data_IF_841925556773
#
_entry.id   IF_841925556773
#
_cell.length_a   1.000
_cell.length_b   1.000
_cell.length_c   1.000
_cell.angle_alpha   90.00
_cell.angle_beta   90.00
_cell.angle_gamma   90.00
#
_symmetry.space_group_name_H-M   'P 1'
#
loop_
_entity.id
_entity.type
_entity.pdbx_description
1 polymer ?
#
# COMPACT_ATOMS: atom_id res chain seq x y z
N UNK A 1 -12.96 -15.70 28.97
CA UNK A 1 -12.64 -17.04 29.40
C UNK A 1 -12.76 -17.46 31.36
N UNK A 2 -13.30 -18.76 31.72
CA UNK A 2 -13.93 -18.94 32.62
C UNK A 2 -12.87 -19.56 33.45
N UNK A 3 -11.38 -20.24 32.98
CA UNK A 3 -10.54 -21.08 33.42
C UNK A 3 -9.11 -20.43 32.83
N UNK A 4 -7.92 -20.63 33.60
CA UNK A 4 -6.92 -20.97 33.07
C UNK A 4 -5.69 -21.13 33.82
N UNK A 5 -4.89 -22.42 32.87
CA UNK A 5 -4.15 -23.26 33.50
C UNK A 5 -2.15 -22.96 33.93
N UNK A 6 -2.17 -22.73 34.80
CA UNK A 6 -0.15 -22.86 34.97
C UNK A 6 0.05 -24.15 34.47
N UNK A 7 1.20 -24.68 33.70
CA UNK A 7 1.91 -25.72 33.37
C UNK A 7 3.82 -25.33 33.75
N UNK A 8 4.21 -25.49 35.33
CA UNK A 8 5.25 -25.02 35.86
C UNK A 8 6.60 -25.53 34.65
N UNK A 9 6.27 -27.06 34.67
CA UNK A 9 7.41 -27.89 33.75
C UNK A 9 7.66 -27.04 32.20
N UNK A 10 6.88 -26.76 31.21
CA UNK A 10 6.68 -25.84 30.21
C UNK A 10 7.06 -24.16 30.34
N UNK A 11 6.73 -23.37 31.94
CA UNK A 11 6.15 -22.33 31.62
C UNK A 11 5.30 -22.16 31.06
N UNK A 12 4.36 -22.04 30.88
CA UNK A 12 2.84 -21.69 29.94
C UNK A 12 1.75 -21.45 30.59
N UNK A 13 0.94 -20.50 30.29
CA UNK A 13 -0.23 -20.04 30.77
C UNK A 13 -0.65 -20.57 29.83
N UNK A 14 -1.79 -21.35 29.49
CA UNK A 14 -3.32 -21.25 28.78
C UNK A 14 -4.66 -21.17 29.34
N UNK A 15 -5.12 -20.27 28.22
CA UNK A 15 -6.28 -19.61 28.44
C UNK A 15 -7.51 -20.20 27.61
N UNK A 16 -8.19 -21.47 27.27
CA UNK A 16 -9.10 -21.54 26.87
C UNK A 16 -10.34 -20.84 26.35
N UNK A 17 -11.04 -21.44 25.62
CA UNK A 17 -12.48 -21.09 25.62
C UNK A 17 -13.12 -19.97 24.92
N UNK A 18 -12.20 -19.23 23.96
CA UNK A 18 -12.74 -18.20 23.14
C UNK A 18 -12.46 -16.83 24.19
N UNK A 19 -11.16 -17.05 24.57
CA UNK A 19 -10.73 -15.73 25.01
C UNK A 19 -10.69 -14.29 24.43
N UNK A 20 -11.48 -13.36 25.21
CA UNK A 20 -11.46 -11.79 25.11
C UNK A 20 -10.22 -10.66 25.82
N UNK A 21 -9.44 -10.27 24.60
CA UNK A 21 -8.46 -9.52 25.37
C UNK A 21 -9.31 -7.93 24.96
N UNK A 22 -9.92 -7.07 25.40
CA UNK A 22 -10.03 -5.23 25.40
C UNK A 22 -9.46 -4.43 25.89
N UNK A 23 -8.98 -4.13 24.40
CA UNK A 23 -8.07 -2.71 24.40
C UNK A 23 -8.90 -1.49 24.22
N UNK A 24 -8.32 -0.02 24.37
CA UNK A 24 -8.73 1.14 24.10
C UNK A 24 -9.67 1.40 22.74
N UNK A 25 -10.73 0.78 22.31
CA UNK A 25 -10.98 0.37 20.77
C UNK A 25 -10.26 -0.30 20.54
N UNK A 26 -9.88 -1.29 20.78
CA UNK A 26 -9.56 -2.75 20.17
C UNK A 26 -10.01 -3.91 21.13
N UNK A 27 -10.10 -5.14 20.09
CA UNK A 27 -10.98 -6.16 20.43
C UNK A 27 -9.86 -7.42 19.92
N UNK A 28 -9.80 -8.28 20.86
CA UNK A 28 -8.98 -10.02 19.84
C UNK A 28 -9.48 -10.93 20.48
N UNK A 29 -9.49 -11.99 19.78
CA UNK A 29 -10.37 -13.06 20.42
C UNK A 29 -9.98 -14.15 19.29
N UNK A 30 -9.56 -15.59 19.92
CA UNK A 30 -9.44 -16.59 19.26
C UNK A 30 -9.86 -18.14 19.64
N UNK A 31 -9.68 -19.14 19.31
CA UNK A 31 -10.04 -20.27 20.22
C UNK A 31 -9.53 -20.44 21.55
N UNK A 32 -8.36 -19.90 21.48
CA UNK A 32 -7.00 -20.50 23.26
C UNK A 32 -6.20 -19.39 22.85
N UNK A 33 -5.55 -18.31 23.94
CA UNK A 33 -4.60 -17.76 24.09
C UNK A 33 -3.55 -19.25 24.94
N UNK A 34 -2.33 -18.71 24.55
CA UNK A 34 -0.99 -19.89 24.65
C UNK A 34 0.03 -18.90 25.03
N UNK A 35 0.71 -18.42 26.82
CA UNK A 35 1.39 -17.49 27.27
C UNK A 35 2.48 -18.32 27.57
N UNK A 36 4.11 -18.48 27.10
CA UNK A 36 5.34 -18.89 27.43
C UNK A 36 5.98 -17.57 28.11
N UNK A 37 6.24 -18.28 29.47
CA UNK A 37 6.26 -17.05 29.85
C UNK A 37 8.09 -17.13 30.43
N UNK A 38 8.85 -18.30 30.08
CA UNK A 38 10.30 -18.36 29.42
C UNK A 38 10.83 -17.73 28.65
N UNK A 39 10.32 -17.72 28.01
CA UNK A 39 10.40 -17.73 26.07
C UNK A 39 9.81 -16.23 26.04
N UNK A 40 9.58 -15.09 26.82
CA UNK A 40 8.36 -14.19 26.43
C UNK A 40 8.01 -13.99 24.87
N UNK A 41 6.90 -14.89 25.23
CA UNK A 41 6.43 -15.20 23.55
C UNK A 41 4.49 -15.54 24.02
N UNK A 42 3.82 -15.00 23.26
CA UNK A 42 2.40 -15.34 23.22
C UNK A 42 1.72 -15.71 21.84
N UNK A 43 0.89 -16.92 22.12
CA UNK A 43 0.17 -17.24 21.34
C UNK A 43 -1.34 -17.14 20.91
N UNK A 44 -1.83 -16.42 19.63
CA UNK A 44 -3.29 -17.05 19.91
C UNK A 44 -3.43 -17.80 18.82
N UNK A 45 -4.42 -18.94 19.32
CA UNK A 45 -4.78 -20.24 17.98
C UNK A 45 -6.26 -20.05 17.92
N UNK A 46 -6.57 -20.51 16.52
CA UNK A 46 -7.85 -21.17 15.91
C UNK A 46 -8.66 -19.51 15.77
N UNK A 47 -9.56 -19.50 14.67
CA UNK A 47 -10.45 -18.32 13.86
C UNK A 47 -9.97 -16.98 14.58
N UNK A 48 -8.83 -16.68 15.08
CA UNK A 48 -8.54 -15.40 15.54
C UNK A 48 -8.98 -14.31 15.06
N UNK A 49 -9.41 -13.21 15.77
CA UNK A 49 -9.85 -11.69 15.12
C UNK A 49 -9.65 -11.01 16.28
N UNK A 50 -8.97 -10.24 15.05
CA UNK A 50 -8.41 -8.60 15.83
C UNK A 50 -9.21 -7.77 14.85
N UNK A 51 -9.80 -6.70 15.78
CA UNK A 51 -10.90 -5.57 15.14
C UNK A 51 -10.71 -4.16 16.29
N UNK A 52 -10.25 -3.48 15.65
CA UNK A 52 -9.90 -2.09 16.03
C UNK A 52 -10.66 -0.85 15.26
N UNK A 53 -10.33 0.49 15.92
CA UNK A 53 -11.22 1.34 15.42
C UNK A 53 -10.02 2.84 15.76
N UNK A 54 -8.95 2.26 14.93
CA UNK A 54 -8.10 3.50 14.59
C UNK A 54 -8.77 4.39 13.80
N UNK A 55 -8.73 5.86 14.52
CA UNK A 55 -8.86 6.95 13.50
C UNK A 55 -7.66 7.00 12.71
N UNK A 56 -7.67 7.10 11.16
CA UNK A 56 -6.43 7.29 10.73
C UNK A 56 -5.76 8.44 11.16
N UNK A 57 -5.07 8.13 11.79
CA UNK A 57 -3.92 9.08 12.25
C UNK A 57 -3.16 9.42 11.02
N UNK A 58 -3.32 9.47 10.01
CA UNK A 58 -2.21 10.34 8.65
C UNK A 58 -1.61 11.19 10.01
N UNK A 59 -0.47 10.68 10.88
CA UNK A 59 0.32 11.41 11.08
C UNK A 59 1.30 12.49 9.96
N UNK A 60 0.52 13.37 9.39
CA UNK A 60 1.24 14.09 8.39
C UNK A 60 2.64 14.49 9.31
N UNK A 61 3.81 14.01 8.54
CA UNK A 61 5.29 14.39 8.54
C UNK A 61 5.17 15.53 8.43
N UNK A 62 6.23 16.55 9.43
CA UNK A 62 6.59 17.36 9.31
C UNK A 62 7.30 17.93 7.84
N UNK A 63 6.78 18.44 6.87
CA UNK A 63 7.03 18.15 5.13
C UNK A 63 8.61 18.72 5.15
N UNK A 64 9.18 19.20 6.11
CA UNK A 64 10.63 19.49 5.87
C UNK A 64 11.72 18.52 6.25
N UNK A 65 11.22 17.17 6.63
CA UNK A 65 12.25 16.01 7.14
C UNK A 65 11.80 14.96 5.78
N UNK A 66 10.64 15.27 4.71
CA UNK A 66 10.61 14.56 3.78
C UNK A 66 11.28 14.95 3.14
N UNK A 67 11.33 16.40 2.65
CA UNK A 67 11.95 17.11 1.66
C UNK A 67 13.52 16.81 1.91
N UNK A 68 13.90 16.35 2.92
CA UNK A 68 15.75 16.43 3.42
C UNK A 68 16.05 15.14 3.02
N UNK A 69 15.12 13.81 2.83
CA UNK A 69 15.24 12.88 2.50
C UNK A 69 15.54 11.94 1.33
N UNK A 70 14.15 12.75 0.20
CA UNK A 70 13.96 12.24 -0.64
C UNK A 70 14.79 13.12 -1.99
N UNK A 71 14.69 14.64 -1.70
CA UNK A 71 15.32 15.58 -2.45
C UNK A 71 14.45 16.73 -2.76
N UNK A 72 14.87 17.48 -3.18
CA UNK A 72 13.67 18.48 -2.94
C UNK A 72 12.59 18.88 -4.31
N UNK A 73 11.44 18.91 -3.84
CA UNK A 73 10.46 20.18 -4.72
C UNK A 73 10.79 20.91 -4.11
N UNK A 74 11.85 21.70 -5.03
CA UNK A 74 12.48 22.86 -4.53
C UNK A 74 11.53 23.60 -3.73
N UNK A 75 11.73 24.32 -2.74
CA UNK A 75 10.53 25.67 -2.43
C UNK A 75 10.93 26.56 -3.30
N UNK A 76 12.02 26.54 -3.98
CA UNK A 76 11.92 27.33 -5.14
C UNK A 76 10.74 27.16 -6.53
N UNK A 77 10.68 26.18 -6.35
CA UNK A 77 10.00 26.02 -7.82
C UNK A 77 8.22 26.07 -7.15
N UNK A 78 8.05 25.46 -6.18
CA UNK A 78 6.80 26.15 -5.48
C UNK A 78 6.51 28.06 -5.41
N UNK A 79 7.65 28.60 -5.10
CA UNK A 79 7.42 29.57 -4.81
C UNK A 79 7.75 30.38 -6.46
N UNK A 80 8.39 30.15 -7.20
CA UNK A 80 8.84 30.53 -8.69
C UNK A 80 7.11 30.33 -9.26
N UNK A 81 6.58 28.90 -9.02
CA UNK A 81 5.06 29.08 -9.33
C UNK A 81 4.02 29.51 -8.95
N UNK A 82 4.08 29.85 -7.03
CA UNK A 82 3.00 31.12 -6.96
C UNK A 82 3.14 32.46 -7.19
N UNK A 83 4.75 32.99 -7.66
CA UNK A 83 4.85 34.11 -8.04
C UNK A 83 4.24 34.47 -9.24
N UNK A 84 4.40 33.60 -10.62
CA UNK A 84 3.92 33.68 -11.24
C UNK A 84 2.23 33.05 -11.71
N UNK A 85 1.55 32.56 -10.83
CA UNK A 85 0.03 32.65 -10.51
C UNK A 85 -0.06 34.10 -10.06
N UNK A 86 0.67 34.76 -9.28
CA UNK A 86 0.47 36.16 -8.42
C UNK A 86 0.18 37.16 -9.83
N UNK A 87 1.64 37.42 -10.79
CA UNK A 87 1.52 37.96 -12.26
C UNK A 87 0.11 37.51 -12.97
N UNK A 88 -0.22 36.77 -13.05
CA UNK A 88 -1.48 36.70 -14.22
C UNK A 88 -2.61 36.65 -13.61
N UNK A 89 -2.60 37.20 -12.39
CA UNK A 89 -3.81 37.86 -12.07
C UNK A 89 -4.81 36.69 -11.37
N UNK A 90 -4.11 35.36 -11.52
CA UNK A 90 -5.14 34.32 -10.99
C UNK A 90 -4.97 34.15 -8.86
N UNK A 91 -5.92 34.05 -8.86
CA UNK A 91 -5.94 33.69 -7.16
C UNK A 91 -5.97 32.33 -6.73
N UNK A 92 -4.76 31.87 -6.37
CA UNK A 92 -4.49 30.47 -6.04
C UNK A 92 -5.55 30.44 -4.51
N UNK A 93 -6.14 29.24 -4.91
CA UNK A 93 -7.12 28.64 -3.54
C UNK A 93 -6.49 28.67 -2.18
N UNK A 94 -6.67 29.18 -0.97
CA UNK A 94 -6.16 28.71 -0.34
C UNK A 94 -6.56 27.77 0.25
N UNK A 95 -6.72 26.26 -0.16
CA UNK A 95 -7.19 25.08 0.53
C UNK A 95 -7.01 24.99 1.94
N UNK A 96 -8.01 25.87 2.77
CA UNK A 96 -8.00 25.41 4.24
C UNK A 96 -8.45 23.88 3.67
N UNK A 97 -7.40 22.90 3.99
CA UNK A 97 -7.97 21.24 4.20
C UNK A 97 -9.22 21.61 4.96
N UNK A 98 -10.18 21.33 4.53
CA UNK A 98 -11.56 20.29 5.23
C UNK A 98 -11.09 19.59 6.11
N UNK A 99 -11.36 19.22 6.76
CA UNK A 99 -11.25 18.22 7.63
C UNK A 99 -12.41 17.59 7.28
N UNK A 100 -12.38 16.45 6.81
CA UNK A 100 -13.16 15.18 6.59
C UNK A 100 -13.17 14.69 8.10
N UNK A 101 -14.40 14.63 8.42
CA UNK A 101 -15.19 14.38 9.80
C UNK A 101 -14.88 12.84 9.57
N UNK A 102 -13.68 12.43 10.03
CA UNK A 102 -13.00 11.17 9.96
C UNK A 102 -13.49 10.45 10.97
N UNK A 103 -15.09 9.87 10.92
CA UNK A 103 -15.49 8.79 11.57
C UNK A 103 -14.51 7.52 11.94
N UNK A 104 -14.18 6.49 12.82
CA UNK A 104 -13.47 5.55 12.96
C UNK A 104 -13.40 4.82 11.72
N UNK A 105 -12.86 4.42 11.65
CA UNK A 105 -12.82 2.98 10.39
C UNK A 105 -12.55 1.66 11.15
N UNK A 106 -13.63 0.83 11.04
CA UNK A 106 -13.32 -0.73 11.77
C UNK A 106 -12.60 -1.13 10.91
N UNK A 107 -11.42 -1.67 11.19
CA UNK A 107 -10.46 -2.46 10.43
C UNK A 107 -10.75 -3.93 11.44
N UNK A 108 -10.59 -4.75 10.30
CA UNK A 108 -10.66 -6.25 10.96
C UNK A 108 -9.53 -7.24 10.19
N UNK A 109 -9.05 -7.84 11.53
CA UNK A 109 -7.99 -8.43 11.02
C UNK A 109 -7.75 -10.69 11.24
N UNK A 110 -8.06 -11.59 10.71
CA UNK A 110 -8.45 -12.75 10.89
C UNK A 110 -7.34 -13.26 10.41
N UNK A 111 -6.61 -14.66 10.81
CA UNK A 111 -5.90 -15.26 10.81
C UNK A 111 -6.28 -16.92 11.56
N UNK A 112 -5.60 -17.94 11.05
CA UNK A 112 -5.79 -19.17 11.65
C UNK A 112 -4.92 -19.11 12.93
N UNK A 113 -3.67 -18.03 12.92
CA UNK A 113 -2.33 -18.16 14.61
C UNK A 113 -2.20 -16.80 13.95
N UNK A 114 -1.70 -16.33 15.57
CA UNK A 114 -0.90 -15.12 15.66
C UNK A 114 0.09 -15.61 16.77
N UNK A 115 1.50 -15.02 16.61
CA UNK A 115 2.33 -15.68 17.60
C UNK A 115 3.19 -14.41 17.82
N UNK A 116 2.81 -13.59 18.88
CA UNK A 116 4.08 -12.73 19.18
C UNK A 116 5.12 -13.02 20.22
N UNK A 117 6.33 -12.55 19.63
CA UNK A 117 7.37 -12.63 20.18
C UNK A 117 7.95 -11.35 21.00
N UNK A 118 8.37 -11.01 22.10
CA UNK A 118 8.57 -10.04 22.82
C UNK A 118 9.71 -9.72 23.52
N UNK A 119 10.73 -11.04 23.49
CA UNK A 119 12.10 -11.83 23.92
C UNK A 119 13.18 -10.20 23.96
N UNK A 120 12.46 -9.72 22.65
CA UNK A 120 13.71 -8.46 22.51
C UNK A 120 12.70 -7.14 22.39
N UNK A 121 12.50 -6.47 23.52
CA UNK A 121 11.87 -5.84 23.37
C UNK A 121 11.58 -4.12 22.80
N UNK A 122 13.09 -4.30 22.06
CA UNK A 122 13.50 -3.17 20.84
C UNK A 122 13.00 -3.76 19.39
N UNK A 123 12.93 -5.03 19.44
CA UNK A 123 12.31 -5.91 18.17
C UNK A 123 11.69 -7.02 18.11
N UNK A 124 10.58 -6.15 18.85
CA UNK A 124 9.33 -7.51 19.04
C UNK A 124 9.32 -7.91 17.05
N UNK A 125 8.40 -9.30 17.28
CA UNK A 125 8.15 -9.76 16.23
C UNK A 125 6.98 -10.77 16.35
N UNK A 126 6.01 -10.02 15.60
CA UNK A 126 4.32 -10.69 15.52
C UNK A 126 4.15 -11.38 14.12
N UNK A 127 3.93 -12.82 13.81
CA UNK A 127 3.81 -13.66 13.01
C UNK A 127 2.45 -14.03 12.71
N UNK A 128 1.96 -13.55 11.83
CA UNK A 128 0.06 -13.93 11.51
C UNK A 128 -0.09 -15.02 10.59
N UNK A 129 -0.53 -15.93 10.52
CA UNK A 129 -0.24 -17.31 9.46
C UNK A 129 -1.76 -17.75 9.26
N UNK A 130 -1.79 -18.67 8.31
CA UNK A 130 -3.04 -19.11 7.96
C UNK A 130 -4.47 -18.14 7.44
N UNK A 131 -4.88 -18.44 6.12
CA UNK A 131 -5.96 -17.98 5.68
C UNK A 131 -5.40 -16.37 6.26
N UNK A 132 -4.83 -15.05 6.47
CA UNK A 132 -4.66 -13.92 6.82
C UNK A 132 -5.59 -13.23 5.76
N UNK A 133 -6.43 -12.31 6.48
CA UNK A 133 -7.70 -11.25 6.07
C UNK A 133 -7.14 -9.99 6.85
N UNK A 134 -7.30 -9.26 6.14
CA UNK A 134 -7.18 -7.99 6.62
C UNK A 134 -8.06 -7.19 5.88
N UNK A 135 -9.31 -6.48 6.57
CA UNK A 135 -9.89 -5.58 5.69
C UNK A 135 -10.49 -4.40 6.51
N UNK A 136 -10.87 -3.31 5.75
CA UNK A 136 -11.60 -2.26 5.75
C UNK A 136 -12.93 -1.53 5.52
N UNK A 137 -13.70 -0.75 5.56
CA UNK A 137 -14.77 -0.60 3.98
C UNK A 137 -14.10 -0.28 2.92
N UNK A 138 -12.89 -0.37 2.76
CA UNK A 138 -12.74 0.00 0.99
C UNK A 138 -11.46 -0.58 0.29
N UNK A 139 -11.18 -1.81 1.36
CA UNK A 139 -9.87 -2.62 1.20
C UNK A 139 -9.73 -3.60 2.12
N UNK A 140 -9.19 -4.63 0.94
CA UNK A 140 -8.76 -6.03 1.30
C UNK A 140 -7.70 -6.35 1.21
N UNK A 141 -6.92 -7.16 2.10
CA UNK A 141 -5.58 -7.57 1.97
C UNK A 141 -5.74 -9.27 2.68
N UNK A 142 -5.32 -10.09 1.54
CA UNK A 142 -4.94 -11.38 1.81
C UNK A 142 -3.84 -11.64 1.45
N UNK A 143 -3.34 -12.40 2.82
CA UNK A 143 -1.92 -13.22 2.49
C UNK A 143 -1.95 -14.39 3.56
N UNK A 144 -1.20 -15.75 3.20
CA UNK A 144 -0.59 -16.97 3.97
C UNK A 144 -0.07 -16.65 5.32
N UNK A 145 0.48 -15.50 5.38
CA UNK A 145 1.38 -14.83 6.31
C UNK A 145 1.93 -13.96 5.80
N UNK A 146 1.89 -12.76 7.14
CA UNK A 146 2.10 -11.79 7.06
C UNK A 146 3.14 -11.68 8.16
N UNK A 147 4.17 -11.22 8.40
CA UNK A 147 4.96 -10.63 9.67
C UNK A 147 5.81 -9.11 10.22
N UNK A 148 5.04 -9.04 11.12
CA UNK A 148 5.15 -7.20 11.68
C UNK A 148 6.49 -7.36 12.73
N UNK A 149 7.25 -6.14 12.37
CA UNK A 149 8.29 -6.53 13.09
C UNK A 149 8.68 -4.98 13.87
N UNK A 150 9.26 -4.72 14.90
CA UNK A 150 10.06 -3.28 15.63
C UNK A 150 8.42 -3.03 16.08
N UNK A 151 8.35 -2.11 17.34
CA UNK A 151 7.62 -1.57 17.99
C UNK A 151 6.58 -1.15 17.27
N UNK A 152 4.94 -1.48 18.09
CA UNK A 152 4.14 -1.08 17.31
C UNK A 152 3.90 -1.72 16.22
N UNK A 153 4.01 -2.67 15.26
CA UNK A 153 4.64 -3.54 14.26
C UNK A 153 5.47 -2.23 12.77
N UNK A 154 6.29 -2.05 13.27
CA UNK A 154 6.72 -0.63 12.79
C UNK A 154 6.70 -0.68 10.78
N UNK A 155 7.33 -2.44 10.78
CA UNK A 155 7.42 -3.05 9.47
C UNK A 155 6.27 -3.99 9.33
N UNK A 156 5.70 -4.27 8.12
CA UNK A 156 5.12 -5.09 7.99
C UNK A 156 5.37 -5.74 6.30
N UNK A 157 5.64 -7.24 6.55
CA UNK A 157 6.34 -7.78 5.36
C UNK A 157 5.55 -9.39 5.00
N UNK A 158 5.99 -10.34 3.49
CA UNK A 158 5.09 -11.02 3.52
C UNK A 158 6.63 -11.68 2.21
N UNK A 159 7.24 -12.99 2.28
CA UNK A 159 7.93 -13.47 0.56
C UNK A 159 6.60 -14.29 0.19
N UNK A 160 5.60 -14.91 1.29
CA UNK A 160 4.75 -15.95 0.54
C UNK A 160 3.59 -15.28 -0.31
N UNK A 161 3.55 -14.18 -0.93
CA UNK A 161 2.36 -13.51 -1.75
C UNK A 161 1.94 -12.80 -0.42
N UNK A 162 0.97 -11.78 -1.71
CA UNK A 162 -0.09 -10.99 -0.79
C UNK A 162 -0.49 -10.20 -1.97
N UNK A 163 -2.00 -10.12 -1.45
CA UNK A 163 -3.52 -9.61 -2.81
C UNK A 163 -4.00 -8.79 -2.12
N UNK A 164 -4.14 -7.25 -2.46
CA UNK A 164 -5.07 -6.17 -2.17
C UNK A 164 -5.64 -5.34 -3.01
N UNK A 165 -6.70 -5.66 -2.67
CA UNK A 165 -8.42 -4.88 -3.55
C UNK A 165 -8.74 -3.67 -2.49
N UNK A 166 -8.40 -2.56 -3.37
CA UNK A 166 -8.92 -1.21 -3.37
C UNK A 166 -10.17 -1.48 -4.17
N UNK A 167 -11.46 -1.09 -3.26
CA UNK A 167 -12.51 -0.73 -3.84
C UNK A 167 -12.82 0.58 -4.80
N UNK A 168 -12.34 1.52 -3.84
CA UNK A 168 -12.82 3.04 -4.25
C UNK A 168 -11.68 3.19 -5.71
N UNK A 169 -10.72 2.65 -5.92
CA UNK A 169 -10.01 2.69 -7.13
C UNK A 169 -9.74 1.72 -8.03
N UNK A 170 -10.74 0.44 -7.65
CA UNK A 170 -11.24 -0.34 -8.59
C UNK A 170 -9.91 -1.10 -8.73
N UNK A 171 -9.20 -1.43 -8.19
CA UNK A 171 -7.41 -2.31 -8.13
C UNK A 171 -7.70 -3.22 -7.54
N UNK A 172 -6.50 -3.99 -8.10
CA UNK A 172 -6.07 -5.72 -7.07
C UNK A 172 -4.85 -5.85 -7.63
N UNK A 173 -3.70 -5.61 -6.41
CA UNK A 173 -2.28 -6.00 -6.50
C UNK A 173 -2.06 -7.13 -6.18
N UNK A 174 -1.13 -8.05 -6.75
CA UNK A 174 -0.62 -8.85 -6.80
C UNK A 174 1.27 -8.79 -6.45
N UNK A 175 1.28 -9.56 -5.54
CA UNK A 175 2.87 -9.29 -5.59
C UNK A 175 3.36 -11.03 -4.40
N UNK A 176 4.73 -11.37 -4.97
CA UNK A 176 5.42 -12.64 -4.08
C UNK A 176 6.06 -11.97 -2.88
N UNK A 177 6.47 -10.94 -2.69
CA UNK A 177 6.97 -10.03 -1.74
C UNK A 177 6.02 -9.33 -1.20
N UNK A 178 5.93 -8.45 -0.33
CA UNK A 178 5.79 -6.89 0.33
C UNK A 178 6.58 -6.50 1.67
N UNK A 179 6.79 -5.05 1.59
CA UNK A 179 7.09 -4.34 2.82
C UNK A 179 6.42 -3.21 2.66
N UNK A 180 5.98 -2.93 3.81
CA UNK A 180 5.35 -1.90 4.35
C UNK A 180 5.43 -1.51 5.56
N UNK A 181 6.52 -0.11 5.51
CA UNK A 181 6.73 0.40 6.42
C UNK A 181 5.99 1.64 6.97
N UNK A 182 5.29 1.50 8.06
CA UNK A 182 3.92 2.18 8.80
C UNK A 182 4.00 3.67 9.24
N UNK A 183 5.22 4.02 9.81
CA UNK A 183 5.57 5.37 9.98
C UNK A 183 6.10 6.04 8.87
N UNK A 184 6.88 5.98 7.98
CA UNK A 184 6.77 6.29 6.67
C UNK A 184 5.79 6.13 5.60
N UNK A 185 5.04 5.13 5.61
CA UNK A 185 3.81 5.16 4.53
C UNK A 185 4.59 4.86 3.64
N UNK A 186 5.31 3.57 3.15
CA UNK A 186 5.60 3.52 2.31
C UNK A 186 5.98 2.07 1.66
N UNK A 187 5.52 1.84 0.51
CA UNK A 187 5.14 0.32 0.11
C UNK A 187 6.17 -0.16 -0.64
N UNK A 188 6.44 -1.55 -0.73
CA UNK A 188 7.53 -1.95 -1.79
C UNK A 188 6.93 -3.31 -2.36
N UNK A 189 6.68 -3.75 -3.05
CA UNK A 189 6.30 -4.78 -3.97
C UNK A 189 7.23 -5.41 -4.94
N UNK A 190 7.57 -7.06 -4.94
CA UNK A 190 8.67 -7.16 -5.20
C UNK A 190 8.18 -8.85 -5.62
N UNK A 191 8.59 -9.55 -6.61
CA UNK A 191 8.75 -10.81 -6.92
C UNK A 191 7.26 -10.79 -7.88
N UNK A 192 7.57 -10.52 -9.10
CA UNK A 192 6.82 -10.12 -10.20
C UNK A 192 5.35 -9.18 -9.89
N UNK A 193 5.15 -8.23 -9.36
CA UNK A 193 4.35 -7.46 -8.82
C UNK A 193 3.19 -7.34 -10.15
N UNK A 194 2.29 -7.00 -9.79
CA UNK A 194 0.93 -7.26 -10.89
C UNK A 194 -0.05 -6.13 -10.54
N UNK A 195 -0.80 -5.23 -11.16
CA UNK A 195 -2.03 -4.40 -10.83
C UNK A 195 -2.70 -4.86 -11.80
N UNK A 196 -4.07 -5.60 -11.20
CA UNK A 196 -5.26 -4.90 -11.91
C UNK A 196 -5.91 -4.23 -11.72
N UNK A 197 -6.08 -3.29 -13.10
CA UNK A 197 -7.34 -2.36 -13.10
C UNK A 197 -8.63 -2.78 -13.17
N UNK A 198 -9.84 -2.91 -12.63
CA UNK A 198 -10.72 -3.43 -12.70
C UNK A 198 -12.14 -2.77 -12.83
N UNK A 199 -13.05 -3.26 -14.06
CA UNK A 199 -14.03 -2.48 -14.25
C UNK A 199 -15.07 -2.32 -12.52
N UNK A 200 -15.67 -1.23 -12.25
CA UNK A 200 -16.25 -1.20 -11.54
C UNK A 200 -17.51 -1.53 -11.00
N UNK A 201 -18.30 -1.99 -12.52
CA UNK A 201 -19.58 -2.97 -12.22
C UNK A 201 -19.39 -4.44 -11.90
N UNK A 202 -18.51 -4.79 -13.14
CA UNK A 202 -18.41 -6.17 -13.18
C UNK A 202 -17.12 -6.68 -12.21
N UNK A 203 -16.48 -6.47 -12.06
CA UNK A 203 -14.79 -6.59 -11.64
C UNK A 203 -14.60 -7.20 -12.54
N UNK A 204 -14.33 -7.39 -13.26
CA UNK A 204 -13.53 -8.15 -14.83
C UNK A 204 -12.18 -7.27 -14.91
N UNK A 205 -11.36 -7.57 -15.50
CA UNK A 205 -9.58 -7.02 -15.50
C UNK A 205 -9.80 -6.27 -16.62
N UNK A 206 -10.01 -4.67 -16.92
CA UNK A 206 -9.58 -4.20 -17.68
C UNK A 206 -8.52 -3.83 -18.30
N UNK A 207 -7.26 -3.44 -17.40
CA UNK A 207 -5.86 -3.46 -18.42
C UNK A 207 -5.04 -4.21 -16.88
N UNK A 208 -3.17 -3.97 -17.06
CA UNK A 208 -2.71 -4.68 -15.99
C UNK A 208 -1.86 -3.53 -16.55
N UNK A 209 -0.72 -3.41 -15.17
CA UNK A 209 0.43 -3.00 -15.20
C UNK A 209 1.28 -3.79 -14.08
N UNK A 210 2.47 -4.10 -14.95
CA UNK A 210 3.61 -5.19 -14.47
C UNK A 210 4.87 -4.15 -14.34
N UNK A 211 5.99 -4.73 -13.67
CA UNK A 211 7.21 -4.32 -13.66
C UNK A 211 8.22 -5.08 -12.55
N UNK A 212 9.54 -5.39 -12.87
CA UNK A 212 10.19 -5.74 -11.26
C UNK A 212 9.93 -5.23 -9.66
N UNK A 213 9.45 -4.33 -9.80
CA UNK A 213 9.38 -3.39 -8.58
C UNK A 213 8.18 -2.76 -8.76
N UNK A 214 7.61 -2.28 -8.00
CA UNK A 214 6.42 -1.16 -7.90
C UNK A 214 6.61 -0.96 -6.21
N UNK A 215 6.68 0.82 -5.94
CA UNK A 215 6.87 1.55 -4.57
C UNK A 215 5.70 2.23 -4.91
N UNK A 216 4.99 2.24 -3.10
CA UNK A 216 4.06 3.70 -3.25
C UNK A 216 3.79 4.13 -1.86
N UNK A 217 4.69 5.54 -2.30
CA UNK A 217 4.43 6.29 -1.01
C UNK A 217 3.13 7.10 -0.87
N UNK A 218 2.37 7.32 0.12
CA UNK A 218 1.22 7.61 0.35
C UNK A 218 0.87 8.75 0.74
N UNK A 219 2.02 9.44 1.83
CA UNK A 219 1.98 10.62 1.67
C UNK A 219 2.09 11.41 0.86
N UNK A 220 3.45 11.16 -0.48
CA UNK A 220 3.11 12.15 -1.68
C UNK A 220 2.38 11.67 -2.49
N UNK A 221 1.54 10.61 -2.11
CA UNK A 221 0.51 10.00 -3.36
C UNK A 221 1.12 9.69 -4.96
N UNK A 222 2.22 9.12 -4.80
CA UNK A 222 3.16 8.57 -5.43
C UNK A 222 3.29 7.01 -5.43
N UNK A 223 3.06 6.46 -6.77
CA UNK A 223 3.36 5.03 -7.31
C UNK A 223 4.42 5.06 -8.35
N UNK A 224 5.32 4.24 -8.04
CA UNK A 224 6.65 4.29 -9.16
C UNK A 224 6.55 2.45 -9.68
N UNK A 225 6.56 2.36 -10.57
CA UNK A 225 6.74 1.12 -11.04
C UNK A 225 8.58 1.07 -12.01
N UNK A 226 9.09 0.37 -11.62
CA UNK A 226 10.30 -0.22 -12.45
C UNK A 226 10.61 -1.57 -12.97
N UNK A 227 11.92 -1.47 -13.76
CA UNK A 227 12.18 -2.57 -14.59
C UNK A 227 11.42 -3.42 -15.67
N UNK A 228 11.50 -3.12 -16.79
CA UNK A 228 10.76 -3.43 -17.70
C UNK A 228 8.92 -3.39 -17.33
N UNK A 229 8.47 -2.45 -17.28
CA UNK A 229 7.79 -1.99 -17.26
C UNK A 229 6.78 -1.77 -18.59
N UNK A 230 5.32 -3.12 -18.36
CA UNK A 230 4.40 -3.17 -19.32
C UNK A 230 2.89 -2.66 -18.57
N UNK A 231 2.27 -1.35 -19.52
CA UNK A 231 0.85 -1.84 -19.11
C UNK A 231 -0.07 -2.15 -20.22
N UNK A 232 -1.23 -3.12 -20.15
CA UNK A 232 -2.07 -3.33 -21.29
C UNK A 232 -3.65 -2.96 -20.57
N UNK A 233 -3.55 -2.06 -21.83
CA UNK A 233 -5.27 -1.46 -21.57
C UNK A 233 -6.05 -2.20 -22.39
N UNK A 234 -7.15 -3.12 -23.06
CA UNK A 234 -8.27 -3.22 -24.07
C UNK A 234 -6.82 -2.93 -25.29
N UNK A 235 -6.80 -2.21 -26.46
CA UNK A 235 -5.94 -2.61 -27.84
C UNK A 235 -4.45 -1.97 -27.22
N UNK A 236 -4.62 -1.23 -26.46
CA UNK A 236 -3.53 0.05 -26.23
C UNK A 236 -2.39 -1.18 -25.09
N UNK A 237 -1.10 -0.95 -25.91
CA UNK A 237 0.28 -1.52 -25.05
C UNK A 237 1.16 -0.22 -24.53
N UNK A 238 1.84 -0.29 -22.98
CA UNK A 238 3.11 0.53 -23.23
C UNK A 238 3.56 -0.14 -22.57
N UNK A 239 4.87 0.54 -22.89
CA UNK A 239 6.53 -0.37 -22.28
C UNK A 239 7.44 0.70 -22.23
N UNK A 240 8.13 0.54 -21.07
CA UNK A 240 9.28 1.47 -20.45
C UNK A 240 9.76 0.88 -19.37
N UNK A 241 10.61 1.72 -18.94
CA UNK A 241 11.93 1.27 -17.61
C UNK A 241 11.20 1.66 -16.41
N UNK A 242 10.65 2.65 -16.37
CA UNK A 242 10.19 3.36 -15.27
C UNK A 242 8.60 3.81 -15.94
N UNK A 243 7.32 3.48 -15.13
CA UNK A 243 6.20 4.42 -15.08
C UNK A 243 5.88 4.92 -13.38
N UNK A 244 5.67 6.05 -13.26
CA UNK A 244 5.46 6.88 -12.08
C UNK A 244 3.86 7.64 -12.32
N UNK A 245 3.20 7.50 -11.28
CA UNK A 245 1.81 8.03 -10.96
C UNK A 245 1.71 8.87 -10.34
N UNK A 246 1.24 9.86 -10.44
CA UNK A 246 1.37 10.97 -9.66
C UNK A 246 -0.47 11.48 -9.35
N UNK A 247 -1.19 10.96 -8.18
CA UNK A 247 -2.03 11.19 -7.78
C UNK A 247 -2.97 12.37 -7.94
N UNK A 248 -2.34 13.14 -7.40
CA UNK A 248 -2.47 14.66 -7.12
C UNK A 248 -2.88 15.26 -8.38
N UNK A 249 -1.81 15.19 -9.28
CA UNK A 249 -2.27 15.72 -10.76
C UNK A 249 -2.47 14.90 -11.85
N UNK A 250 -2.83 13.68 -11.16
CA UNK A 250 -4.22 12.86 -12.41
C UNK A 250 -2.90 12.45 -13.23
N UNK A 251 -1.66 12.73 -13.63
CA UNK A 251 -1.25 11.75 -14.87
C UNK A 251 -0.20 10.77 -14.37
N UNK A 252 0.33 9.75 -15.71
CA UNK A 252 0.99 8.93 -15.64
C UNK A 252 2.20 9.27 -16.64
N UNK A 253 3.18 9.22 -16.18
CA UNK A 253 4.59 9.20 -17.03
C UNK A 253 5.11 7.75 -17.32
N UNK A 254 5.35 7.73 -18.63
CA UNK A 254 6.42 6.63 -18.65
C UNK A 254 7.93 7.07 -19.23
N UNK A 255 8.75 6.98 -18.37
CA UNK A 255 10.46 7.10 -18.24
C UNK A 255 11.60 5.86 -19.36
N UNK A 256 12.57 6.68 -20.01
CA UNK A 256 13.44 5.28 -20.58
C UNK A 256 12.95 4.59 -21.50
N UNK A 257 12.96 5.43 -22.60
CA UNK A 257 12.75 4.95 -23.95
C UNK A 257 11.53 3.96 -24.16
N UNK A 258 10.49 5.16 -23.40
CA UNK A 258 8.46 4.39 -23.70
C UNK A 258 8.50 3.78 -24.96
N UNK A 259 7.79 2.61 -25.59
CA UNK A 259 7.28 2.29 -26.45
C UNK A 259 5.82 2.32 -26.40
N UNK A 260 4.97 2.93 -27.02
CA UNK A 260 3.56 2.82 -26.91
C UNK A 260 2.77 2.17 -28.10
N UNK A 261 2.02 1.54 -28.28
CA UNK A 261 0.99 0.28 -29.50
C UNK A 261 -0.17 0.49 -29.31
N UNK A 262 -1.09 1.10 -30.28
CA UNK A 262 -2.37 1.17 -30.23
C UNK A 262 -2.95 0.78 -31.81
N UNK A 263 -3.35 -0.24 -31.91
CA UNK A 263 -4.46 -0.67 -33.55
C UNK A 263 -3.10 -0.68 -34.89
N UNK A 264 -2.06 -1.34 -34.33
CA UNK A 264 -1.37 -1.25 -35.52
C UNK A 264 0.36 -0.10 -35.68
N UNK A 265 -0.17 1.01 -34.88
CA UNK A 265 0.37 2.25 -35.06
C UNK A 265 1.02 2.31 -33.35
N UNK A 266 2.94 2.55 -34.20
CA UNK A 266 3.66 2.37 -33.01
C UNK A 266 3.96 4.33 -32.58
N UNK A 267 4.80 4.64 -31.32
CA UNK A 267 5.04 5.64 -30.97
C UNK A 267 6.22 5.06 -30.25
N UNK A 268 7.43 5.69 -30.03
CA UNK A 268 8.36 5.62 -29.43
C UNK A 268 9.57 7.01 -29.11
N UNK A 269 9.48 7.62 -27.51
CA UNK A 269 9.60 8.73 -27.10
C UNK A 269 10.96 8.68 -26.08
N UNK A 270 11.31 9.65 -25.68
CA UNK A 270 12.05 9.75 -24.40
C UNK A 270 11.37 9.72 -22.73
N UNK A 271 9.83 10.17 -22.82
CA UNK A 271 9.12 10.34 -22.12
C UNK A 271 7.81 10.20 -22.92
N UNK A 272 6.55 9.83 -22.35
CA UNK A 272 5.16 10.27 -22.16
C UNK A 272 4.44 10.49 -21.22
N UNK A 273 3.61 11.61 -21.36
CA UNK A 273 2.97 12.07 -19.85
C UNK A 273 1.09 11.48 -20.81
N UNK A 274 0.73 10.87 -20.10
CA UNK A 274 -0.90 10.59 -19.82
C UNK A 274 -2.13 10.95 -19.18
N UNK A 275 -2.77 11.81 -19.54
CA UNK A 275 -4.02 12.21 -18.44
C UNK A 275 -4.98 11.97 -18.69
N UNK A 276 -5.62 10.33 -18.17
CA UNK A 276 -6.41 9.31 -18.06
C UNK A 276 -7.52 10.20 -18.61
N UNK A 277 -7.93 11.10 -17.71
CA UNK A 277 -9.89 12.08 -17.18
C UNK A 277 -9.42 12.87 -18.42
N UNK A 278 -8.45 12.93 -18.78
CA UNK A 278 -8.43 13.64 -20.28
C UNK A 278 -8.47 13.30 -21.98
N UNK A 279 -8.48 12.11 -21.57
CA UNK A 279 -7.72 11.41 -22.74
C UNK A 279 -6.86 11.61 -23.67
N UNK A 280 -6.08 12.13 -22.89
CA UNK A 280 -4.83 13.23 -23.37
C UNK A 280 -3.23 12.76 -23.27
N UNK A 281 -2.81 11.96 -24.38
CA UNK A 281 -1.05 11.55 -24.64
C UNK A 281 -0.61 12.65 -24.96
N UNK A 282 0.99 13.09 -24.24
CA UNK A 282 2.13 13.97 -24.83
C UNK A 282 3.06 13.14 -24.82
N UNK A 283 3.28 13.06 -26.14
CA UNK A 283 4.78 12.35 -26.55
C UNK A 283 6.01 13.77 -26.39
N UNK A 284 7.28 13.22 -25.54
CA UNK A 284 8.30 14.34 -25.52
C UNK A 284 9.78 13.83 -25.67
N UNK A 285 10.08 14.69 -26.72
CA UNK A 285 11.64 13.96 -26.91
C UNK A 285 11.83 13.05 -28.16
N UNK A 286 12.49 13.11 -29.22
CA UNK A 286 13.04 11.98 -29.62
C UNK A 286 12.13 11.41 -30.29
N UNK A 287 10.81 11.32 -30.64
CA UNK A 287 10.06 10.89 -31.40
C UNK A 287 10.42 10.59 -32.62
N UNK A 288 9.73 8.67 -32.73
CA UNK A 288 9.45 8.15 -33.53
C UNK A 288 8.28 7.20 -33.69
N UNK A 289 7.90 7.18 -34.92
CA UNK A 289 6.71 5.99 -34.53
C UNK A 289 6.59 5.86 -36.26
N UNK A 290 5.26 5.08 -36.63
CA UNK A 290 4.46 4.84 -37.80
C UNK A 290 2.82 4.41 -37.43
N UNK A 291 2.08 5.41 -38.11
CA UNK A 291 0.76 5.24 -38.04
C UNK A 291 0.44 4.32 -39.20
N UNK A 292 -0.41 3.05 -38.86
CA UNK A 292 -1.52 2.44 -39.51
C UNK A 292 -2.57 3.23 -40.12
N UNK A 293 -3.08 3.82 -41.04
CA UNK A 293 -4.15 4.13 -41.80
C UNK A 293 -4.99 3.08 -42.08
#
# INVERSE_FOLDING_TARGET
ADVASYTDEKELIEIPGNPRILGKGEYLTGDKILYYTGEEKAILEGRTLYATYEPEKINTPNLEEYARTHGPVSEKALKEAREKARESGQTVPEEKPEKKDQSPVLQILSADRIEHTFADKKNPVTRIEGNVVFTDPTRELHSPLLIGSGPSLATLSTDQGVEFIDKEENIRVKSREMEYKRQEQFLTLTGDPLVEFLDADTGEVTGTLTGAFIERDFQAEVTLARGNVELNRGQEKARGEIARYEEKEGYLEFIGNPRIYRDGSWIQCSLVRMYPDQDRIIFEKNIRGAVVE
#
